data_IF_964809777612
#
_entry.id   IF_964809777612
#
_cell.length_a   1.000
_cell.length_b   1.000
_cell.length_c   1.000
_cell.angle_alpha   90.00
_cell.angle_beta   90.00
_cell.angle_gamma   90.00
#
_symmetry.space_group_name_H-M   'P 1'
#
loop_
_entity.id
_entity.type
_entity.pdbx_description
1 polymer ?
#
# COMPACT_ATOMS: atom_id res chain seq x y z
N UNK A 1 32.33 11.43 52.78
CA UNK A 1 32.89 10.97 51.84
C UNK A 1 32.13 10.21 51.23
N UNK A 2 31.63 8.68 51.72
CA UNK A 2 30.89 7.79 51.02
C UNK A 2 29.75 8.07 50.73
N UNK A 3 28.56 8.47 51.44
CA UNK A 3 27.20 8.92 51.94
C UNK A 3 26.97 9.79 50.60
N UNK A 4 28.12 11.12 50.60
CA UNK A 4 27.69 12.11 49.36
C UNK A 4 28.37 11.44 48.04
N UNK A 5 28.82 10.51 47.86
CA UNK A 5 29.20 9.71 46.48
C UNK A 5 27.56 9.33 46.01
N UNK A 6 27.14 8.23 47.06
CA UNK A 6 25.71 7.45 47.00
C UNK A 6 24.66 8.83 46.89
N UNK A 7 25.16 9.71 46.85
CA UNK A 7 23.91 10.84 47.00
C UNK A 7 24.16 11.39 45.76
N UNK A 8 24.94 11.51 45.04
CA UNK A 8 25.13 12.16 43.49
C UNK A 8 25.12 11.28 42.97
N UNK A 9 25.61 10.23 43.16
CA UNK A 9 25.65 8.65 42.13
C UNK A 9 23.86 8.64 42.01
N UNK A 10 22.91 8.51 42.94
CA UNK A 10 21.53 8.65 43.07
C UNK A 10 21.04 9.01 42.53
N UNK A 11 21.23 10.74 42.47
CA UNK A 11 20.38 11.53 42.33
C UNK A 11 20.84 12.16 40.65
N UNK A 12 22.27 11.68 39.92
CA UNK A 12 22.71 11.41 38.41
C UNK A 12 21.65 10.38 37.85
N UNK A 13 21.62 9.20 38.65
CA UNK A 13 20.62 8.30 38.31
C UNK A 13 18.86 8.77 37.81
N UNK A 14 18.84 9.12 38.99
CA UNK A 14 17.31 9.86 39.13
C UNK A 14 17.23 10.57 37.78
N UNK A 15 18.05 11.82 37.74
CA UNK A 15 18.00 12.62 36.67
C UNK A 15 18.30 12.30 35.37
N UNK A 16 19.07 10.73 34.74
CA UNK A 16 19.46 10.48 34.01
C UNK A 16 17.85 9.78 33.53
N UNK A 17 17.71 8.71 34.30
CA UNK A 17 16.20 8.22 34.11
C UNK A 17 15.19 9.03 34.09
N UNK A 18 15.07 10.40 34.20
CA UNK A 18 13.88 11.11 34.11
C UNK A 18 14.23 11.69 32.89
N UNK A 19 15.23 12.14 32.33
CA UNK A 19 15.72 12.98 31.29
C UNK A 19 15.51 11.91 29.89
N UNK A 20 16.03 10.51 30.24
CA UNK A 20 16.30 9.41 29.29
C UNK A 20 15.29 8.56 29.04
N UNK A 21 13.99 8.78 29.67
CA UNK A 21 12.63 8.32 29.87
C UNK A 21 12.19 8.30 28.11
N UNK A 22 11.97 7.71 27.34
CA UNK A 22 11.58 7.76 26.26
C UNK A 22 10.34 8.51 26.11
N UNK A 23 10.34 10.05 25.93
CA UNK A 23 9.29 11.04 25.16
C UNK A 23 8.41 10.35 24.32
N UNK A 24 7.34 9.36 24.39
CA UNK A 24 7.13 9.35 23.09
C UNK A 24 6.65 10.63 22.03
N UNK A 25 7.59 10.56 21.27
CA UNK A 25 7.56 12.09 20.26
C UNK A 25 6.26 11.61 19.26
N UNK A 26 5.20 12.65 19.20
CA UNK A 26 3.94 12.45 17.99
C UNK A 26 4.48 13.59 17.10
N UNK A 27 3.76 13.40 16.03
CA UNK A 27 3.89 14.61 15.00
C UNK A 27 2.97 15.12 15.15
N UNK A 28 2.78 16.58 15.01
CA UNK A 28 1.65 17.72 14.93
C UNK A 28 0.58 17.03 14.18
N UNK A 29 -0.65 16.63 14.43
CA UNK A 29 -1.52 16.90 13.59
C UNK A 29 -2.26 17.79 13.20
N UNK A 30 -2.27 18.88 11.80
CA UNK A 30 -2.51 20.24 11.47
C UNK A 30 -3.74 19.92 10.05
N UNK A 31 -4.66 20.45 10.76
CA UNK A 31 -5.51 20.25 9.72
C UNK A 31 -5.31 21.19 8.47
N UNK A 32 -4.92 20.64 7.12
CA UNK A 32 -4.50 21.37 5.64
C UNK A 32 -5.65 21.84 4.98
N UNK A 33 -5.32 22.09 3.81
CA UNK A 33 -6.12 22.75 2.59
C UNK A 33 -5.20 21.70 1.75
N UNK A 34 -5.76 20.73 0.48
CA UNK A 34 -5.20 20.34 -0.37
C UNK A 34 -5.84 20.14 -1.47
N UNK A 35 -6.86 20.87 -1.87
CA UNK A 35 -8.34 21.28 -2.40
C UNK A 35 -7.44 22.58 -3.57
N UNK A 36 -8.02 22.51 -5.02
CA UNK A 36 -7.41 23.73 -5.44
C UNK A 36 -7.88 25.18 -5.03
N UNK A 37 -6.74 25.72 -4.86
CA UNK A 37 -7.38 27.35 -4.38
C UNK A 37 -6.81 27.79 -2.86
N UNK A 38 -7.49 28.95 -2.68
CA UNK A 38 -7.61 29.18 -1.30
C UNK A 38 -8.68 28.39 -0.58
N UNK A 39 -8.77 27.48 1.12
CA UNK A 39 -9.66 27.24 1.65
C UNK A 39 -11.31 27.96 1.75
N UNK A 40 -12.27 27.36 1.04
CA UNK A 40 -13.14 28.18 1.06
C UNK A 40 -13.42 28.47 2.91
N UNK A 41 -14.60 29.69 2.65
CA UNK A 41 -14.55 30.32 4.19
C UNK A 41 -16.32 29.14 3.87
N UNK A 42 -16.70 28.78 3.37
CA UNK A 42 -18.03 27.82 3.51
C UNK A 42 -17.17 26.23 4.05
N UNK A 43 -18.29 25.77 5.04
CA UNK A 43 -18.20 24.35 5.56
C UNK A 43 -17.76 23.74 4.11
N UNK A 44 -16.86 22.42 4.64
CA UNK A 44 -16.84 21.51 2.99
C UNK A 44 -18.08 20.50 3.61
N UNK A 45 -18.07 20.31 2.51
CA UNK A 45 -19.37 18.51 1.95
C UNK A 45 -18.68 17.50 2.81
N UNK A 46 -18.85 17.23 4.09
CA UNK A 46 -18.41 16.33 4.55
C UNK A 46 -19.27 14.70 4.32
N UNK A 47 -20.39 14.80 3.69
CA UNK A 47 -21.16 13.18 3.37
C UNK A 47 -20.84 12.40 2.80
N UNK A 48 -21.16 11.49 2.86
CA UNK A 48 -20.63 9.98 2.34
C UNK A 48 -21.20 9.47 0.94
N UNK A 49 -21.06 9.74 -0.03
CA UNK A 49 -21.62 9.58 -1.25
C UNK A 49 -21.54 8.12 -1.71
N UNK A 50 -22.22 7.13 -2.53
CA UNK A 50 -22.52 5.80 -2.71
C UNK A 50 -21.41 6.39 -4.48
N UNK A 51 -20.31 5.39 -4.59
CA UNK A 51 -19.77 5.56 -6.21
C UNK A 51 -19.62 4.13 -6.95
N UNK A 52 -19.89 4.34 -7.68
CA UNK A 52 -19.68 2.86 -8.93
C UNK A 52 -18.64 3.22 -10.07
N UNK A 53 -17.78 2.39 -10.17
CA UNK A 53 -16.56 2.42 -11.63
C UNK A 53 -17.44 2.45 -12.64
N UNK A 54 -17.74 3.52 -13.36
CA UNK A 54 -17.56 3.18 -14.85
C UNK A 54 -17.10 3.80 -15.81
N UNK A 55 -16.88 3.44 -16.58
CA UNK A 55 -15.82 4.17 -17.76
C UNK A 55 -16.81 3.98 -19.23
N UNK A 56 -16.83 5.40 -20.21
CA UNK A 56 -17.22 5.46 -21.73
C UNK A 56 -16.67 4.59 -22.31
N UNK A 57 -17.56 4.09 -23.29
CA UNK A 57 -16.95 3.56 -24.47
C UNK A 57 -15.64 4.13 -25.23
N UNK A 58 -15.71 5.70 -25.56
CA UNK A 58 -14.92 6.53 -26.00
C UNK A 58 -13.34 6.61 -25.59
N UNK A 59 -13.47 6.34 -24.29
CA UNK A 59 -12.23 6.06 -23.21
C UNK A 59 -11.44 3.96 -23.59
N UNK A 60 -12.53 3.44 -23.97
CA UNK A 60 -12.21 2.27 -24.04
C UNK A 60 -11.65 2.10 -25.75
N UNK A 61 -12.28 3.34 -26.29
CA UNK A 61 -11.95 2.98 -27.81
C UNK A 61 -10.72 3.94 -28.75
N UNK A 62 -10.45 5.00 -27.59
CA UNK A 62 -8.93 6.17 -27.59
C UNK A 62 -7.98 4.59 -26.90
N UNK A 63 -8.21 3.92 -26.12
CA UNK A 63 -7.66 3.04 -25.39
C UNK A 63 -6.89 2.08 -26.63
N UNK A 64 -7.87 1.39 -27.54
CA UNK A 64 -7.76 0.66 -28.57
C UNK A 64 -7.21 1.36 -29.72
N UNK A 65 -7.50 2.35 -29.90
CA UNK A 65 -6.99 3.32 -31.14
C UNK A 65 -5.35 3.29 -31.27
N UNK A 66 -4.99 3.73 -29.42
CA UNK A 66 -3.13 3.89 -29.08
C UNK A 66 -2.62 2.60 -29.17
N UNK A 67 -3.52 1.25 -28.64
CA UNK A 67 -2.53 -0.06 -28.90
C UNK A 67 -2.36 -0.22 -30.20
N UNK A 68 -3.22 0.33 -31.16
CA UNK A 68 -3.10 -0.19 -32.61
C UNK A 68 -1.91 0.71 -33.16
N UNK A 69 -1.20 1.89 -32.58
CA UNK A 69 -0.48 2.64 -33.51
C UNK A 69 0.97 2.37 -32.20
N UNK A 70 0.87 1.81 -31.65
CA UNK A 70 2.15 1.69 -30.42
C UNK A 70 3.18 0.94 -31.46
N UNK A 71 4.30 2.32 -31.32
CA UNK A 71 5.47 1.72 -31.84
C UNK A 71 6.68 1.00 -30.61
N UNK A 72 6.58 -0.28 -31.39
CA UNK A 72 8.14 -0.71 -30.31
C UNK A 72 9.55 -1.12 -30.61
N UNK A 73 10.29 -0.67 -29.61
CA UNK A 73 11.82 -0.78 -30.17
C UNK A 73 12.09 -2.52 -29.94
N UNK A 74 13.06 -3.28 -30.47
CA UNK A 74 13.52 -4.18 -30.69
C UNK A 74 13.98 -4.71 -29.77
N UNK A 75 13.99 -5.54 -28.46
CA UNK A 75 14.92 -6.10 -27.37
C UNK A 75 16.14 -6.46 -27.52
N UNK A 76 16.98 -6.41 -26.83
CA UNK A 76 18.45 -7.01 -26.88
C UNK A 76 18.20 -8.33 -26.74
N UNK A 77 19.43 -9.45 -27.57
CA UNK A 77 19.35 -10.60 -27.47
C UNK A 77 19.63 -11.57 -25.98
N UNK A 78 18.50 -12.44 -25.60
CA UNK A 78 18.63 -13.12 -24.64
C UNK A 78 18.71 -12.70 -23.22
N UNK A 79 18.32 -11.18 -23.39
CA UNK A 79 17.99 -10.46 -21.91
C UNK A 79 17.17 -10.66 -20.53
N UNK A 80 16.68 -11.25 -21.38
CA UNK A 80 14.81 -11.57 -20.86
C UNK A 80 14.17 -10.13 -20.31
N UNK A 81 13.89 -9.79 -18.97
CA UNK A 81 13.60 -8.88 -18.39
C UNK A 81 14.83 -7.99 -17.47
N UNK A 82 15.97 -8.29 -17.79
CA UNK A 82 17.32 -7.96 -17.22
C UNK A 82 17.44 -6.61 -17.31
N UNK A 83 16.99 -5.76 -18.64
CA UNK A 83 16.93 -4.24 -18.41
C UNK A 83 15.66 -3.53 -19.12
N UNK A 84 14.73 -4.36 -17.65
CA UNK A 84 13.29 -3.61 -17.60
C UNK A 84 12.32 -4.94 -18.91
N UNK A 85 11.28 -4.37 -19.21
CA UNK A 85 9.75 -4.80 -19.48
C UNK A 85 10.67 -5.09 -21.13
N UNK A 86 10.41 -6.57 -22.06
CA UNK A 86 10.91 -6.75 -23.06
C UNK A 86 10.19 -6.85 -24.31
N UNK A 87 10.31 -6.26 -24.93
CA UNK A 87 9.60 -6.01 -26.14
C UNK A 87 8.84 -6.91 -26.90
N UNK A 88 9.31 -7.94 -27.23
CA UNK A 88 8.74 -9.22 -27.58
C UNK A 88 7.36 -9.88 -26.69
N UNK A 89 7.94 -9.45 -25.51
CA UNK A 89 6.74 -10.13 -24.63
C UNK A 89 5.53 -9.06 -23.88
N UNK A 90 5.91 -7.64 -24.38
CA UNK A 90 4.93 -6.78 -24.54
C UNK A 90 4.12 -6.88 -25.54
N UNK A 91 4.62 -7.49 -26.55
CA UNK A 91 3.63 -7.02 -27.79
C UNK A 91 2.50 -8.41 -27.44
N UNK A 92 2.77 -9.20 -26.89
CA UNK A 92 2.24 -10.51 -26.41
C UNK A 92 1.09 -10.25 -25.16
N UNK A 93 1.28 -9.07 -24.39
CA UNK A 93 0.82 -8.46 -23.54
C UNK A 93 -0.30 -7.53 -24.57
N UNK A 94 0.01 -6.82 -25.28
CA UNK A 94 -0.68 -5.57 -26.14
C UNK A 94 -1.78 -6.58 -26.73
N UNK A 95 -2.01 -7.42 -27.62
CA UNK A 95 -2.17 -8.21 -28.27
C UNK A 95 -3.18 -8.48 -27.43
N UNK A 96 -3.30 -9.34 -26.23
CA UNK A 96 -4.43 -9.78 -25.44
C UNK A 96 -5.09 -8.39 -24.57
N UNK A 97 -4.83 -7.34 -24.85
CA UNK A 97 -4.67 -6.13 -23.99
C UNK A 97 -6.20 -5.94 -25.15
N UNK A 98 -5.62 -5.74 -26.52
CA UNK A 98 -6.97 -5.42 -27.63
C UNK A 98 -7.91 -6.33 -27.62
N UNK A 99 -7.75 -7.73 -28.04
CA UNK A 99 -8.00 -8.69 -28.50
C UNK A 99 -8.72 -9.56 -27.58
N UNK A 100 -8.55 -9.69 -26.10
CA UNK A 100 -9.28 -10.35 -25.35
C UNK A 100 -9.58 -10.28 -23.96
N UNK A 101 -8.91 -9.05 -23.44
CA UNK A 101 -9.19 -7.99 -22.40
C UNK A 101 -10.35 -7.61 -22.27
N UNK A 102 -11.22 -8.24 -21.43
CA UNK A 102 -13.01 -7.86 -21.45
C UNK A 102 -12.84 -6.74 -19.87
N UNK A 103 -12.58 -5.15 -20.46
CA UNK A 103 -13.26 -3.93 -19.48
C UNK A 103 -14.49 -4.17 -19.22
N UNK A 104 -15.48 -4.56 -19.23
CA UNK A 104 -17.09 -4.30 -18.52
C UNK A 104 -17.02 -5.59 -17.88
N UNK A 105 -16.34 -6.57 -17.25
CA UNK A 105 -16.52 -7.77 -16.92
C UNK A 105 -15.81 -7.33 -16.02
N UNK A 106 -14.21 -6.80 -15.79
CA UNK A 106 -13.38 -6.66 -14.54
C UNK A 106 -14.27 -5.74 -13.48
N UNK A 107 -14.98 -4.67 -14.46
CA UNK A 107 -15.85 -3.70 -13.88
C UNK A 107 -17.02 -3.74 -13.07
N UNK A 108 -17.42 -5.07 -13.67
CA UNK A 108 -18.52 -5.85 -13.01
C UNK A 108 -17.71 -6.30 -11.65
N UNK A 109 -16.80 -6.96 -11.85
CA UNK A 109 -15.77 -7.91 -10.49
C UNK A 109 -15.74 -6.67 -9.31
N UNK A 110 -14.95 -5.23 -10.12
CA UNK A 110 -14.96 -4.12 -9.21
C UNK A 110 -15.85 -3.74 -8.32
N UNK A 111 -17.03 -3.83 -9.08
CA UNK A 111 -18.58 -3.04 -8.57
C UNK A 111 -19.17 -4.18 -7.67
N UNK A 112 -18.73 -5.37 -7.16
CA UNK A 112 -19.21 -6.20 -6.28
C UNK A 112 -19.32 -5.80 -4.93
N UNK A 113 -18.48 -5.10 -4.76
CA UNK A 113 -18.38 -4.23 -3.38
C UNK A 113 -18.79 -3.23 -3.65
N UNK A 114 -19.21 -2.26 -2.57
CA UNK A 114 -19.94 -1.33 -2.18
C UNK A 114 -18.60 -0.45 -2.00
N UNK A 115 -18.48 0.85 -2.72
CA UNK A 115 -17.64 2.21 -3.06
C UNK A 115 -18.54 3.33 -2.51
N UNK A 116 -17.60 4.39 -1.81
CA UNK A 116 -18.09 5.21 -1.35
C UNK A 116 -16.77 6.65 -1.68
N UNK A 117 -17.34 7.70 -2.01
CA UNK A 117 -17.10 9.10 -1.69
C UNK A 117 -16.90 9.91 -1.15
N UNK A 118 -16.20 10.35 -0.30
CA UNK A 118 -16.25 11.72 0.86
C UNK A 118 -15.01 12.73 0.61
N UNK A 119 -15.52 13.62 0.88
CA UNK A 119 -14.29 14.86 0.46
C UNK A 119 -13.56 15.22 1.56
N UNK A 120 -12.18 15.45 1.72
CA UNK A 120 -11.42 15.14 2.87
C UNK A 120 -10.37 16.93 2.30
N UNK A 121 -10.29 17.45 3.58
CA UNK A 121 -9.39 18.44 3.24
C UNK A 121 -9.09 19.36 1.82
N UNK A 122 -10.69 19.10 1.24
CA UNK A 122 -10.53 19.75 -0.13
C UNK A 122 -10.48 18.85 -1.25
N UNK A 123 -10.16 17.26 -1.16
CA UNK A 123 -10.24 15.96 -2.09
C UNK A 123 -10.80 14.90 -1.67
N UNK A 124 -11.16 14.65 -2.91
CA UNK A 124 -11.88 13.17 -3.10
C UNK A 124 -10.98 11.91 -2.49
N UNK A 125 -11.47 11.67 -1.02
CA UNK A 125 -11.32 10.28 -0.88
C UNK A 125 -12.14 9.05 -1.60
N UNK A 126 -11.73 8.35 -2.38
CA UNK A 126 -12.46 7.20 -2.79
C UNK A 126 -11.79 5.81 -1.68
N UNK A 127 -13.12 5.15 -0.93
CA UNK A 127 -12.89 4.27 -0.21
C UNK A 127 -13.66 2.62 -0.65
N UNK A 128 -13.14 2.10 -0.31
CA UNK A 128 -14.16 0.57 -1.14
C UNK A 128 -14.41 -0.16 0.76
N UNK A 129 -15.53 -0.35 0.79
CA UNK A 129 -15.59 -1.32 2.48
C UNK A 129 -16.34 -2.60 1.92
N UNK A 130 -15.43 -3.44 2.86
CA UNK A 130 -16.01 -5.01 3.01
C UNK A 130 -16.65 -4.97 4.34
N UNK A 131 -17.88 -5.11 4.29
CA UNK A 131 -19.05 -5.69 5.61
C UNK A 131 -18.67 -6.90 5.96
N UNK A 132 -18.10 -6.42 7.33
CA UNK A 132 -17.71 -8.13 7.58
C UNK A 132 -19.23 -8.83 7.97
N UNK A 133 -19.88 -9.46 7.07
CA UNK A 133 -21.24 -10.33 7.07
C UNK A 133 -20.91 -12.00 7.60
N UNK A 134 -20.04 -11.99 8.79
CA UNK A 134 -20.62 -13.35 9.45
C UNK A 134 -19.03 -13.99 8.42
N UNK A 135 -19.11 -15.54 9.05
CA UNK A 135 -17.72 -16.77 8.82
C UNK A 135 -18.25 -17.22 7.14
N UNK A 136 -17.53 -16.67 6.21
CA UNK A 136 -18.17 -17.59 5.24
C UNK A 136 -17.10 -16.83 4.19
N UNK A 137 -16.97 -15.91 4.03
CA UNK A 137 -16.17 -15.07 2.72
C UNK A 137 -14.53 -15.20 2.30
N UNK A 138 -14.52 -16.68 2.61
CA UNK A 138 -13.28 -17.20 1.94
C UNK A 138 -13.20 -18.60 1.00
N UNK A 139 -13.20 -18.29 -0.29
CA UNK A 139 -14.25 -19.12 -1.20
C UNK A 139 -13.64 -18.53 -2.40
N UNK A 140 -12.22 -18.94 -3.32
CA UNK A 140 -12.38 -19.24 -4.56
C UNK A 140 -10.77 -18.80 -5.48
N UNK A 141 -9.73 -20.02 -5.18
CA UNK A 141 -9.32 -19.95 -6.20
C UNK A 141 -7.86 -20.44 -5.82
N UNK A 142 -7.93 -22.13 -6.16
CA UNK A 142 -6.89 -22.61 -6.30
C UNK A 142 -6.79 -23.58 -7.40
N UNK A 143 -5.80 -22.61 -8.19
CA UNK A 143 -5.02 -23.60 -9.61
C UNK A 143 -3.35 -23.28 -9.38
N UNK A 144 -3.08 -24.79 -9.94
CA UNK A 144 -1.45 -25.02 -9.80
C UNK A 144 -0.92 -24.01 -11.04
N UNK A 145 -0.82 -22.72 -11.53
CA UNK A 145 -0.11 -21.85 -12.33
C UNK A 145 1.85 -21.77 -12.25
N UNK A 146 2.41 -21.78 -12.93
CA UNK A 146 3.72 -21.44 -13.01
C UNK A 146 3.74 -19.49 -12.93
N UNK A 147 2.70 -19.25 -12.83
CA UNK A 147 2.45 -17.48 -12.73
C UNK A 147 1.28 -17.50 -11.89
N UNK A 148 1.36 -16.81 -11.01
CA UNK A 148 0.54 -16.12 -9.67
C UNK A 148 -0.81 -15.30 -10.52
N UNK A 149 -0.67 -14.39 -11.66
CA UNK A 149 -1.34 -13.51 -11.91
C UNK A 149 -1.94 -13.87 -13.20
N UNK A 150 -2.94 -13.72 -13.91
CA UNK A 150 -4.04 -13.93 -15.09
C UNK A 150 -3.54 -12.37 -15.63
N UNK A 151 -3.30 -12.62 -16.99
CA UNK A 151 -3.21 -11.36 -17.42
C UNK A 151 -4.77 -10.24 -17.34
N UNK A 152 -5.53 -10.57 -17.17
CA UNK A 152 -6.83 -10.16 -16.76
C UNK A 152 -6.36 -8.98 -15.28
N UNK A 153 -6.08 -10.27 -14.15
CA UNK A 153 -5.73 -9.31 -12.93
C UNK A 153 -4.61 -8.67 -12.48
N UNK A 154 -3.93 -8.29 -13.62
CA UNK A 154 -2.53 -7.54 -13.96
C UNK A 154 -3.20 -6.22 -14.90
N UNK A 155 -4.02 -6.65 -16.06
CA UNK A 155 -4.18 -5.40 -16.90
C UNK A 155 -5.68 -4.73 -16.44
N UNK A 156 -6.43 -5.70 -15.13
CA UNK A 156 -7.21 -4.65 -14.19
C UNK A 156 -6.78 -3.65 -13.71
N UNK A 157 -5.49 -3.50 -12.76
CA UNK A 157 -4.69 -2.69 -12.17
C UNK A 157 -4.26 -2.16 -13.13
N UNK A 158 -3.85 -1.78 -14.42
CA UNK A 158 -3.20 -0.62 -15.14
C UNK A 158 -4.38 0.32 -15.68
N UNK A 159 -5.63 -0.84 -16.37
CA UNK A 159 -6.61 -0.23 -16.51
C UNK A 159 -7.23 1.13 -15.36
N UNK A 160 -6.98 0.67 -14.06
CA UNK A 160 -7.64 1.48 -12.89
C UNK A 160 -6.79 3.12 -13.56
N UNK A 161 -5.15 2.96 -13.41
CA UNK A 161 -4.38 3.98 -14.07
C UNK A 161 -4.87 4.65 -15.21
N UNK A 162 -4.87 4.04 -15.84
CA UNK A 162 -5.30 4.31 -17.46
C UNK A 162 -6.81 5.33 -17.45
N UNK A 163 -7.86 4.69 -16.95
CA UNK A 163 -9.43 5.16 -17.05
C UNK A 163 -9.58 6.44 -16.11
N UNK A 164 -8.52 6.72 -15.07
CA UNK A 164 -8.50 7.93 -14.31
C UNK A 164 -7.05 8.59 -14.32
N UNK A 165 -6.32 8.61 -15.59
CA UNK A 165 -5.43 8.96 -15.76
C UNK A 165 -4.77 9.73 -14.57
N UNK A 166 -4.42 8.88 -13.58
CA UNK A 166 -3.73 8.85 -12.62
C UNK A 166 -2.60 8.43 -12.56
N UNK A 167 -1.75 7.90 -13.35
CA UNK A 167 -0.17 7.58 -13.56
C UNK A 167 0.87 8.92 -12.92
N UNK A 168 0.83 9.90 -14.09
CA UNK A 168 1.43 10.95 -12.76
C UNK A 168 0.82 11.88 -12.13
N UNK A 169 0.31 11.41 -11.32
CA UNK A 169 0.18 12.40 -10.04
C UNK A 169 0.12 11.11 -8.85
N UNK A 170 0.09 9.56 -8.96
CA UNK A 170 0.51 8.78 -7.98
C UNK A 170 2.03 8.94 -8.10
N UNK A 171 2.40 9.14 -9.05
CA UNK A 171 4.32 9.27 -9.34
C UNK A 171 4.39 10.46 -7.95
N UNK A 172 3.76 11.32 -8.01
CA UNK A 172 4.18 12.62 -7.20
C UNK A 172 4.45 12.40 -5.64
N UNK A 173 3.81 11.01 -4.75
CA UNK A 173 4.12 10.55 -3.52
C UNK A 173 5.42 10.39 -3.69
N UNK A 174 6.51 10.31 -4.82
CA UNK A 174 7.77 9.28 -5.00
C UNK A 174 9.02 10.63 -4.16
N UNK A 175 8.33 12.09 -5.35
CA UNK A 175 9.28 12.97 -5.46
C UNK A 175 9.07 13.52 -4.03
N UNK A 176 7.76 13.87 -3.23
CA UNK A 176 7.65 14.52 -1.99
C UNK A 176 8.60 13.64 -0.41
N UNK A 177 8.15 12.31 -1.11
CA UNK A 177 8.32 11.25 0.16
C UNK A 177 10.26 11.32 0.38
N UNK A 178 10.55 10.36 -1.47
CA UNK A 178 11.77 9.33 -1.44
C UNK A 178 12.89 10.47 -1.80
N UNK A 179 12.33 11.83 -2.64
CA UNK A 179 13.93 12.76 -2.83
C UNK A 179 14.38 13.05 -1.83
N UNK A 180 13.81 12.78 -0.68
CA UNK A 180 15.04 13.55 0.33
C UNK A 180 16.11 12.98 0.76
N UNK A 181 16.37 11.24 0.72
CA UNK A 181 16.85 10.52 1.15
C UNK A 181 16.16 9.51 2.12
N UNK A 182 17.19 8.68 2.58
CA UNK A 182 16.92 7.69 3.27
C UNK A 182 16.75 7.75 5.06
N UNK A 183 16.12 8.14 6.18
CA UNK A 183 15.62 8.38 6.66
C UNK A 183 15.90 9.89 7.47
N UNK A 184 15.45 10.18 6.01
CA UNK A 184 15.33 11.76 5.98
C UNK A 184 14.49 13.00 6.94
N UNK A 185 13.28 11.55 6.92
CA UNK A 185 12.07 12.31 8.03
C UNK A 185 11.67 11.84 9.15
N UNK A 186 11.82 13.18 10.02
CA UNK A 186 11.24 13.19 11.30
C UNK A 186 10.51 12.01 11.70
N UNK A 187 9.67 11.45 10.62
CA UNK A 187 8.64 10.12 11.35
C UNK A 187 9.31 8.98 10.92
N UNK A 188 10.75 8.79 9.61
CA UNK A 188 11.43 7.72 9.89
C UNK A 188 12.36 7.31 11.55
N UNK A 189 12.28 8.38 12.41
CA UNK A 189 13.52 8.26 13.24
C UNK A 189 12.13 7.98 14.80
N UNK A 190 11.16 8.46 14.66
CA UNK A 190 9.50 8.58 15.82
C UNK A 190 9.82 6.57 16.07
N UNK A 191 8.98 6.18 17.17
CA UNK A 191 8.89 5.25 17.12
C UNK A 191 7.77 4.79 17.25
N UNK A 192 6.93 3.46 16.89
CA UNK A 192 5.63 3.23 16.87
C UNK A 192 5.89 2.70 18.44
N UNK A 193 4.68 3.46 19.19
CA UNK A 193 4.25 2.60 20.59
C UNK A 193 3.10 1.65 20.40
N UNK A 194 1.87 1.60 19.36
CA UNK A 194 0.63 1.16 19.34
C UNK A 194 1.49 -0.57 19.09
N UNK A 195 0.58 -1.42 19.97
CA UNK A 195 0.92 -2.63 19.46
C UNK A 195 0.77 -2.82 17.86
N UNK A 196 1.94 -3.65 17.57
CA UNK A 196 2.59 -3.74 15.94
C UNK A 196 2.52 -4.95 15.08
N UNK A 197 1.90 -6.17 14.48
CA UNK A 197 2.10 -7.11 13.85
C UNK A 197 3.29 -7.16 12.78
N UNK A 198 3.98 -7.51 12.64
CA UNK A 198 4.95 -7.92 10.87
C UNK A 198 4.89 -8.97 10.48
N UNK A 199 4.37 -9.27 8.84
CA UNK A 199 4.43 -10.11 8.33
C UNK A 199 5.68 -10.03 7.26
N UNK A 200 6.98 -10.93 7.49
CA UNK A 200 7.96 -11.11 6.72
C UNK A 200 7.89 -11.75 5.19
N UNK A 201 7.32 -11.84 4.19
CA UNK A 201 7.26 -12.17 2.80
C UNK A 201 9.04 -12.41 2.62
N UNK A 202 9.40 -13.69 1.94
CA UNK A 202 10.83 -13.84 1.29
C UNK A 202 11.16 -13.41 0.31
N UNK A 203 10.24 -13.06 -0.60
CA UNK A 203 10.64 -12.23 -1.73
C UNK A 203 10.23 -10.55 -1.86
N UNK A 204 10.14 -10.02 -0.54
CA UNK A 204 10.14 -8.34 -0.63
C UNK A 204 11.24 -7.57 -0.91
N UNK A 205 10.95 -6.65 -1.48
CA UNK A 205 12.18 -5.97 -2.05
C UNK A 205 13.16 -5.28 -1.36
N UNK A 206 12.63 -5.50 0.20
CA UNK A 206 13.28 -5.18 1.71
C UNK A 206 13.60 -5.86 2.21
N UNK A 207 14.08 -6.95 2.98
CA UNK A 207 14.05 -7.87 4.00
C UNK A 207 14.78 -7.43 5.32
N UNK A 208 13.72 -7.20 6.40
CA UNK A 208 14.16 -6.51 7.85
C UNK A 208 14.15 -7.23 9.06
N UNK A 209 14.86 -7.46 9.37
CA UNK A 209 15.03 -8.84 10.44
C UNK A 209 14.56 -8.48 11.36
N UNK A 210 14.12 -9.03 12.60
CA UNK A 210 13.24 -8.92 13.55
C UNK A 210 13.69 -7.71 14.57
N UNK A 211 15.00 -7.90 14.64
CA UNK A 211 15.55 -6.71 15.90
C UNK A 211 15.61 -5.45 15.41
N UNK A 212 15.51 -5.02 14.31
CA UNK A 212 15.52 -4.06 13.59
C UNK A 212 13.97 -3.48 13.66
N UNK A 213 13.20 -4.49 13.36
CA UNK A 213 11.99 -4.16 13.12
C UNK A 213 11.68 -3.48 15.32
N UNK A 214 12.02 -4.09 16.02
CA UNK A 214 11.80 -4.06 17.53
C UNK A 214 12.06 -2.65 17.57
N UNK A 215 13.41 -2.18 17.29
CA UNK A 215 13.59 -0.52 17.34
C UNK A 215 13.18 0.66 17.06
N UNK A 216 12.20 0.19 15.99
CA UNK A 216 11.40 1.41 15.85
C UNK A 216 10.02 0.78 15.96
N UNK A 217 9.26 -0.31 16.68
CA UNK A 217 7.97 -0.87 16.68
C UNK A 217 8.43 -1.48 18.22
N UNK A 218 8.58 -1.05 18.92
CA UNK A 218 8.75 -1.45 20.92
C UNK A 218 7.90 -2.19 21.19
N UNK A 219 7.04 -2.08 20.48
CA UNK A 219 5.71 -3.13 21.00
C UNK A 219 5.14 -3.63 20.13
N UNK A 220 6.43 -4.58 19.72
CA UNK A 220 6.02 -5.84 18.43
C UNK A 220 5.27 -6.69 19.13
N UNK A 221 4.23 -7.30 18.69
CA UNK A 221 2.93 -8.56 19.39
C UNK A 221 3.55 -9.92 18.55
N UNK A 222 3.96 -9.75 17.26
CA UNK A 222 3.98 -10.42 16.15
C UNK A 222 5.13 -10.45 15.19
N UNK A 223 6.01 -10.89 14.73
CA UNK A 223 6.83 -11.20 13.66
C UNK A 223 6.26 -12.70 12.60
N UNK A 224 5.87 -12.65 11.63
CA UNK A 224 5.52 -14.13 10.81
C UNK A 224 6.64 -14.00 10.27
N UNK A 225 7.62 -15.35 10.06
CA UNK A 225 8.29 -15.10 8.39
C UNK A 225 7.17 -16.20 8.18
N UNK A 226 6.93 -15.54 6.41
CA UNK A 226 5.88 -15.99 5.71
C UNK A 226 6.88 -17.11 4.85
N UNK A 227 5.73 -18.49 4.74
CA UNK A 227 6.69 -19.32 3.67
C UNK A 227 6.78 -18.93 2.19
N UNK A 228 6.10 -18.23 1.63
CA UNK A 228 6.14 -17.71 0.31
C UNK A 228 5.24 -16.41 0.17
N UNK A 229 6.04 -15.56 -1.63
CA UNK A 229 4.84 -14.50 -1.50
C UNK A 229 5.87 -13.26 -1.39
N UNK A 230 5.91 -12.00 -2.13
CA UNK A 230 6.80 -10.79 -2.39
C UNK A 230 6.07 -9.91 -2.36
N UNK A 231 6.66 -9.10 -2.48
CA UNK A 231 5.79 -7.58 -2.35
C UNK A 231 4.25 -7.19 -2.33
N UNK A 232 3.74 -7.85 -3.86
CA UNK A 232 2.30 -7.80 -3.45
C UNK A 232 1.38 -8.82 -3.00
N UNK A 233 1.76 -8.92 -1.23
CA UNK A 233 1.70 -9.79 -0.60
C UNK A 233 -0.03 -10.18 -0.27
N UNK A 234 -0.56 -9.20 -0.46
CA UNK A 234 -2.01 -9.55 -0.07
C UNK A 234 -2.84 -10.13 -1.57
N UNK A 235 -2.56 -9.93 -2.53
CA UNK A 235 -2.60 -10.15 -4.09
C UNK A 235 -2.10 -11.55 -4.49
N UNK A 236 -0.83 -11.76 -4.11
CA UNK A 236 -0.09 -12.79 -4.16
C UNK A 236 -0.25 -14.34 -3.59
N UNK A 237 -0.61 -14.44 -2.19
CA UNK A 237 -0.78 -14.57 -1.20
C UNK A 237 -2.36 -14.09 -0.34
N UNK A 238 -3.22 -13.72 -0.47
CA UNK A 238 -4.66 -13.16 0.22
C UNK A 238 -4.82 -14.32 1.57
N UNK A 239 -4.73 -15.55 1.38
CA UNK A 239 -5.10 -16.53 2.13
C UNK A 239 -4.19 -16.53 3.34
N UNK A 240 -2.92 -15.98 2.96
CA UNK A 240 -1.59 -16.43 3.92
C UNK A 240 -1.53 -15.12 4.80
N UNK A 241 -1.62 -13.84 4.05
CA UNK A 241 -1.93 -12.69 4.33
C UNK A 241 -2.95 -12.30 5.74
N UNK A 242 -4.42 -12.71 5.33
CA UNK A 242 -5.81 -12.66 6.04
C UNK A 242 -5.44 -13.42 7.37
N UNK A 243 -4.90 -14.63 7.28
CA UNK A 243 -5.00 -15.73 8.41
C UNK A 243 -4.11 -14.91 9.41
N UNK A 244 -2.56 -14.61 8.84
CA UNK A 244 -1.72 -13.21 9.69
C UNK A 244 -2.51 -12.49 10.63
N UNK A 245 -3.14 -11.44 9.92
CA UNK A 245 -3.94 -10.37 9.59
C UNK A 245 -4.77 -11.07 11.60
N UNK A 246 -5.81 -12.06 11.31
CA UNK A 246 -6.45 -12.77 11.98
C UNK A 246 -5.93 -13.14 13.36
N UNK A 247 -4.51 -13.58 13.13
CA UNK A 247 -3.89 -14.16 14.28
C UNK A 247 -3.45 -13.03 15.19
N UNK A 248 -3.24 -12.40 14.59
CA UNK A 248 -2.15 -10.50 14.98
C UNK A 248 -3.85 -9.89 15.75
N UNK A 249 -4.80 -9.81 15.22
CA UNK A 249 -6.12 -9.49 16.03
C UNK A 249 -6.82 -10.10 17.18
N UNK A 250 -6.29 -11.73 16.82
CA UNK A 250 -6.50 -12.19 18.39
C UNK A 250 -5.68 -12.25 19.14
N UNK A 251 -4.20 -11.99 18.93
CA UNK A 251 -3.37 -11.61 20.33
C UNK A 251 -3.47 -10.06 20.88
N UNK A 252 -4.10 -9.32 19.63
CA UNK A 252 -4.12 -7.63 20.26
C UNK A 252 -5.57 -7.74 21.13
N UNK A 253 -6.43 -8.80 20.77
CA UNK A 253 -7.77 -8.85 21.92
C UNK A 253 -7.70 -9.50 22.95
N UNK A 254 -6.86 -10.65 23.35
CA UNK A 254 -6.37 -11.00 24.30
C UNK A 254 -5.73 -10.44 25.75
N UNK A 255 -5.19 -9.17 25.13
CA UNK A 255 -4.28 -8.26 26.00
C UNK A 255 -4.98 -7.18 26.78
#
# INVERSE_FOLDING_TARGET
>A
MWLEILLTSVLGFVIYWFVSRDKEETLPLEDGWWGPGARPAAAEDESIRPFKVETSEEEIEDLHWRIDRVRLTPPLEDVRFHFGFNSKYLRKVLSYWRNGFDWRKQVEILNRYPHFKTKIEGRFAQQQLLAASGPGAVGLMHQPRPRKFSLDDLLTNVMLYWTTGTITSSQRFYKENLGQGFMANKHDRIKVHVPTGFAAFPCELMHVPEKWVKFKYPKLLSYSYMARGGHFAAFEEPELLAQDIGKFVGLLEQG
#
